data_IF_331677687366
#
_entry.id   IF_331677687366
#
_cell.length_a   1.000
_cell.length_b   1.000
_cell.length_c   1.000
_cell.angle_alpha   90.00
_cell.angle_beta   90.00
_cell.angle_gamma   90.00
#
_symmetry.space_group_name_H-M   'P 1'
#
loop_
_entity.id
_entity.type
_entity.pdbx_description
1 polymer ?
#
# COMPACT_ATOMS: atom_id res chain seq x y z
N UNK A 1 -25.87 88.13 19.38
CA UNK A 1 -26.61 87.43 19.05
C UNK A 1 -24.96 86.64 18.39
N UNK A 2 -24.60 85.28 18.98
CA UNK A 2 -23.37 84.48 18.42
C UNK A 2 -24.15 83.11 18.62
N UNK A 3 -24.53 82.92 17.31
CA UNK A 3 -24.46 81.17 17.41
C UNK A 3 -23.24 80.36 17.41
N UNK A 4 -22.76 79.46 18.26
CA UNK A 4 -22.27 78.45 18.20
C UNK A 4 -22.75 77.05 17.52
N UNK A 5 -22.13 76.93 16.64
CA UNK A 5 -22.16 75.47 15.58
C UNK A 5 -21.05 74.63 16.45
N UNK A 6 -21.98 73.56 17.26
CA UNK A 6 -21.07 72.53 17.32
C UNK A 6 -21.07 71.79 16.33
N UNK A 7 -19.87 71.52 15.93
CA UNK A 7 -19.25 69.97 14.84
C UNK A 7 -19.36 68.90 15.83
N UNK A 8 -20.06 68.38 15.53
CA UNK A 8 -19.90 66.59 15.72
C UNK A 8 -18.91 66.24 14.83
N UNK A 9 -17.50 65.73 15.15
CA UNK A 9 -16.90 65.14 14.43
C UNK A 9 -17.12 63.41 14.89
N UNK A 10 -17.85 62.91 13.87
CA UNK A 10 -18.51 61.40 13.34
C UNK A 10 -17.15 60.59 13.20
N UNK A 11 -16.34 60.12 14.12
CA UNK A 11 -15.16 59.07 14.25
C UNK A 11 -15.75 57.80 13.76
N UNK A 12 -15.56 57.60 12.61
CA UNK A 12 -16.07 56.61 11.69
C UNK A 12 -14.91 55.46 11.95
N UNK A 13 -14.83 54.65 13.39
CA UNK A 13 -14.08 53.93 13.33
C UNK A 13 -14.23 52.50 12.20
N UNK A 14 -13.54 52.60 11.39
CA UNK A 14 -12.69 51.22 10.42
C UNK A 14 -12.83 50.35 11.61
N UNK A 15 -13.56 49.20 11.56
CA UNK A 15 -13.50 47.85 11.91
C UNK A 15 -13.12 47.31 10.91
N UNK A 16 -11.76 47.35 10.49
CA UNK A 16 -11.17 46.30 9.60
C UNK A 16 -11.72 45.26 10.09
N UNK A 17 -13.07 44.28 9.62
CA UNK A 17 -13.31 42.97 10.01
C UNK A 17 -11.96 42.82 8.86
N UNK A 18 -11.43 41.73 10.02
CA UNK A 18 -10.45 40.47 8.92
C UNK A 18 -11.22 39.85 8.68
N UNK A 19 -11.83 39.46 7.31
CA UNK A 19 -12.03 38.48 6.79
C UNK A 19 -11.46 37.46 7.08
N UNK A 20 -11.77 36.16 7.71
CA UNK A 20 -11.61 35.31 7.83
C UNK A 20 -10.86 34.75 6.80
N UNK A 21 -9.80 34.43 6.23
CA UNK A 21 -9.91 33.66 5.24
C UNK A 21 -10.77 32.49 4.77
N UNK A 22 -11.72 32.32 4.03
CA UNK A 22 -12.74 31.61 3.97
C UNK A 22 -12.20 30.49 2.79
N UNK A 23 -12.23 29.16 2.61
CA UNK A 23 -11.81 28.57 2.09
C UNK A 23 -12.92 28.37 0.66
N UNK A 24 -11.68 28.02 -0.39
CA UNK A 24 -12.39 28.41 -1.79
C UNK A 24 -11.73 27.51 -2.99
N UNK A 25 -12.80 26.43 -3.64
CA UNK A 25 -12.03 25.87 -4.26
C UNK A 25 -12.28 25.96 -5.64
N UNK A 26 -12.15 26.22 -7.01
CA UNK A 26 -13.04 26.19 -7.99
C UNK A 26 -12.15 25.35 -9.45
N UNK A 27 -12.96 25.20 -10.22
CA UNK A 27 -12.49 24.21 -11.24
C UNK A 27 -13.29 24.13 -12.01
N UNK A 28 -12.72 22.46 -13.29
CA UNK A 28 -13.41 22.34 -14.45
C UNK A 28 -13.86 20.80 -13.91
N UNK A 29 -15.20 20.21 -13.93
CA UNK A 29 -14.92 18.80 -13.64
C UNK A 29 -14.83 17.70 -14.91
N UNK A 30 -15.18 18.42 -16.01
CA UNK A 30 -14.74 18.05 -17.53
C UNK A 30 -16.13 16.89 -17.61
N UNK A 31 -16.36 16.26 -18.56
CA UNK A 31 -17.85 15.80 -19.19
C UNK A 31 -17.55 14.16 -18.35
N UNK A 32 -17.29 14.11 -16.86
CA UNK A 32 -16.90 13.20 -16.17
C UNK A 32 -18.39 12.99 -15.38
N UNK A 33 -19.36 14.13 -14.91
CA UNK A 33 -20.28 14.01 -14.28
C UNK A 33 -21.50 13.29 -14.44
N UNK A 34 -22.21 12.34 -13.73
CA UNK A 34 -23.10 11.48 -14.21
C UNK A 34 -24.29 12.29 -13.32
N UNK A 35 -24.27 13.62 -11.85
CA UNK A 35 -25.02 13.91 -11.23
C UNK A 35 -24.41 15.20 -11.07
N UNK A 36 -23.65 16.02 -11.79
CA UNK A 36 -22.84 17.17 -11.57
C UNK A 36 -22.56 17.62 -10.41
N UNK A 37 -22.53 16.63 -8.92
CA UNK A 37 -22.35 16.67 -7.32
C UNK A 37 -20.65 17.09 -8.00
N UNK A 38 -20.10 17.65 -7.05
CA UNK A 38 -18.68 18.25 -6.45
C UNK A 38 -18.73 18.22 -5.36
N UNK A 39 -18.07 17.15 -4.61
CA UNK A 39 -17.95 17.56 -3.16
C UNK A 39 -16.53 17.25 -2.22
N UNK A 40 -16.52 17.70 -1.07
CA UNK A 40 -15.79 17.22 -0.39
C UNK A 40 -16.03 16.46 0.76
N UNK A 41 -15.37 15.33 0.82
CA UNK A 41 -14.99 14.14 2.10
C UNK A 41 -14.02 13.58 3.05
N UNK A 42 -13.99 13.39 4.36
CA UNK A 42 -12.98 13.07 4.46
C UNK A 42 -12.09 11.88 4.34
N UNK A 43 -11.25 10.91 4.74
CA UNK A 43 -10.63 10.18 4.20
C UNK A 43 -11.63 8.73 4.93
N UNK A 44 -11.67 8.82 5.68
CA UNK A 44 -12.43 7.98 7.08
C UNK A 44 -13.90 7.69 6.30
N UNK A 45 -14.72 8.50 5.64
CA UNK A 45 -16.10 8.44 5.31
C UNK A 45 -15.99 7.65 4.61
N UNK A 46 -17.26 6.49 4.81
CA UNK A 46 -18.20 5.73 3.85
C UNK A 46 -18.78 6.45 2.68
N UNK A 47 -18.27 5.88 1.92
CA UNK A 47 -19.53 6.25 0.27
C UNK A 47 -19.01 7.67 0.15
N UNK A 48 -20.19 8.06 -0.49
CA UNK A 48 -20.41 9.71 -0.88
C UNK A 48 -20.47 10.65 -0.01
N UNK A 49 -19.97 10.77 1.69
CA UNK A 49 -20.24 11.04 2.06
C UNK A 49 -19.90 12.68 2.46
N UNK A 50 -20.45 14.02 1.50
CA UNK A 50 -19.94 15.11 1.66
C UNK A 50 -20.21 15.83 3.00
N UNK A 51 -19.08 16.53 3.54
CA UNK A 51 -19.60 17.65 4.46
C UNK A 51 -19.83 19.01 3.75
N UNK A 52 -19.28 19.49 2.90
CA UNK A 52 -19.20 19.91 1.68
C UNK A 52 -19.35 19.81 0.39
N UNK A 53 -20.51 20.44 -0.62
CA UNK A 53 -20.76 20.12 -1.89
C UNK A 53 -21.43 21.00 -2.70
N UNK A 54 -20.83 20.74 -3.76
CA UNK A 54 -22.11 22.04 -4.76
C UNK A 54 -22.17 21.24 -6.18
N UNK A 55 -22.88 22.15 -7.02
CA UNK A 55 -22.90 21.36 -8.40
C UNK A 55 -22.83 22.29 -9.38
N UNK A 56 -21.93 21.10 -10.21
CA UNK A 56 -20.92 22.01 -11.29
C UNK A 56 -22.09 22.60 -12.29
N UNK A 57 -22.06 23.87 -13.31
CA UNK A 57 -23.10 24.26 -14.17
C UNK A 57 -23.01 23.40 -15.43
N UNK A 58 -23.47 24.46 -16.22
CA UNK A 58 -23.40 23.77 -17.61
C UNK A 58 -22.20 23.22 -18.37
N UNK A 59 -21.40 24.49 -17.85
CA UNK A 59 -20.37 24.66 -18.77
C UNK A 59 -19.06 23.47 -18.06
N UNK A 60 -19.52 22.51 -17.14
CA UNK A 60 -18.97 21.57 -16.07
C UNK A 60 -17.79 22.76 -15.12
N UNK A 61 -18.46 23.90 -14.59
CA UNK A 61 -17.40 24.74 -13.79
C UNK A 61 -18.22 24.76 -12.42
N UNK A 62 -17.36 24.15 -11.62
CA UNK A 62 -17.54 24.43 -10.21
C UNK A 62 -17.37 25.40 -9.07
N UNK A 63 -17.57 25.95 -8.17
CA UNK A 63 -17.29 26.73 -7.08
C UNK A 63 -17.90 26.21 -5.95
N UNK A 64 -16.36 26.68 -4.76
CA UNK A 64 -16.96 25.34 -3.77
C UNK A 64 -16.43 26.49 -2.52
N UNK A 65 -17.35 26.70 -1.26
CA UNK A 65 -16.65 28.21 -0.60
C UNK A 65 -17.30 27.35 0.63
N UNK A 66 -16.85 27.23 1.85
CA UNK A 66 -17.13 27.31 3.29
C UNK A 66 -16.66 27.05 4.20
N UNK A 67 -16.77 26.92 5.35
CA UNK A 67 -15.97 26.44 6.84
C UNK A 67 -15.18 25.36 6.92
N UNK A 68 -13.85 25.08 6.98
CA UNK A 68 -13.33 23.78 6.76
C UNK A 68 -12.01 23.91 8.00
N UNK A 69 -11.98 22.68 8.43
CA UNK A 69 -11.02 22.76 9.80
C UNK A 69 -9.22 22.87 8.81
N UNK A 70 -8.75 23.69 8.99
CA UNK A 70 -7.42 23.67 8.34
C UNK A 70 -6.12 22.36 9.13
N UNK A 71 -5.32 21.81 8.23
CA UNK A 71 -4.61 21.09 8.72
C UNK A 71 -5.04 19.30 8.67
N UNK A 72 -6.23 19.65 7.57
CA UNK A 72 -6.95 18.19 7.30
C UNK A 72 -6.89 18.32 6.43
N UNK A 73 -6.95 16.48 5.43
CA UNK A 73 -6.40 15.81 4.74
C UNK A 73 -8.16 15.53 4.18
N UNK A 74 -8.47 16.06 3.20
CA UNK A 74 -9.81 15.74 2.57
C UNK A 74 -9.60 14.73 0.78
N UNK A 75 -10.86 14.65 0.46
CA UNK A 75 -10.92 14.27 -0.74
C UNK A 75 -12.25 15.17 -1.42
N UNK A 76 -11.60 15.66 -2.40
CA UNK A 76 -12.62 16.32 -3.63
C UNK A 76 -13.04 15.08 -4.35
N UNK A 77 -14.45 14.87 -4.36
CA UNK A 77 -14.87 13.83 -5.49
C UNK A 77 -15.38 14.59 -6.69
N UNK A 78 -15.11 14.36 -7.81
CA UNK A 78 -16.29 14.88 -9.14
C UNK A 78 -16.21 13.58 -9.99
N UNK A 79 -17.28 12.97 -10.06
CA UNK A 79 -17.46 11.56 -11.26
C UNK A 79 -16.40 10.55 -10.65
N UNK A 80 -16.06 10.07 -11.03
CA UNK A 80 -14.52 8.89 -10.86
C UNK A 80 -13.16 9.71 -9.97
N UNK A 81 -13.11 10.82 -9.94
CA UNK A 81 -11.87 11.45 -9.39
C UNK A 81 -11.81 11.61 -8.34
N UNK A 82 -10.82 11.35 -7.58
CA UNK A 82 -10.84 11.57 -5.99
C UNK A 82 -9.56 11.95 -5.96
N UNK A 83 -9.19 13.27 -5.47
CA UNK A 83 -8.22 14.28 -5.29
C UNK A 83 -7.94 14.75 -4.17
N UNK A 84 -6.82 14.16 -3.49
CA UNK A 84 -6.75 14.36 -2.03
C UNK A 84 -6.25 15.91 -2.45
N UNK A 85 -6.57 16.57 -0.82
CA UNK A 85 -6.51 17.78 -0.67
C UNK A 85 -6.19 17.98 0.83
N UNK A 86 -5.01 19.09 0.89
CA UNK A 86 -4.95 19.27 2.50
C UNK A 86 -4.99 20.50 2.72
N UNK A 87 -6.12 20.71 3.85
CA UNK A 87 -6.65 21.89 3.44
C UNK A 87 -5.88 22.88 4.62
N UNK A 88 -5.64 24.00 3.81
CA UNK A 88 -5.09 25.45 4.11
C UNK A 88 -6.08 26.61 4.10
N UNK A 89 -5.86 27.81 4.68
CA UNK A 89 -6.62 28.72 4.84
C UNK A 89 -6.48 29.83 3.56
N UNK A 90 -6.56 29.34 2.54
CA UNK A 90 -6.80 29.84 1.12
C UNK A 90 -7.54 29.24 -0.42
N UNK A 91 -6.54 29.77 -1.49
CA UNK A 91 -7.63 29.75 -2.52
C UNK A 91 -6.74 28.61 -3.47
N UNK A 92 -8.10 27.66 -4.47
CA UNK A 92 -7.63 26.23 -4.76
C UNK A 92 -7.93 26.40 -5.78
N UNK A 93 -7.24 25.65 -6.75
CA UNK A 93 -7.91 25.13 -7.84
C UNK A 93 -7.75 23.82 -8.52
N UNK A 94 -8.30 23.19 -8.99
CA UNK A 94 -8.48 21.98 -10.16
C UNK A 94 -7.57 22.31 -11.41
N UNK A 95 -7.11 21.54 -11.85
CA UNK A 95 -5.73 21.87 -12.80
C UNK A 95 -6.13 20.37 -13.49
N UNK A 96 -6.25 20.01 -14.56
CA UNK A 96 -5.58 19.36 -15.41
C UNK A 96 -4.20 19.23 -16.05
N UNK A 97 -3.77 18.27 -15.91
CA UNK A 97 -2.36 18.37 -16.94
C UNK A 97 -2.11 16.64 -17.46
N UNK A 98 -1.76 16.66 -18.62
CA UNK A 98 -2.29 15.40 -19.38
C UNK A 98 -3.51 14.50 -19.19
N UNK A 99 -3.93 13.65 -18.51
CA UNK A 99 -4.92 12.60 -18.20
C UNK A 99 -5.04 12.74 -16.84
N UNK A 100 -3.91 13.48 -16.12
CA UNK A 100 -4.50 13.58 -14.43
C UNK A 100 -4.90 14.92 -14.37
N UNK A 101 -5.71 15.00 -13.04
CA UNK A 101 -6.10 16.27 -12.33
C UNK A 101 -5.07 16.86 -10.74
N UNK A 102 -4.87 17.42 -10.96
CA UNK A 102 -4.58 18.13 -9.39
C UNK A 102 -4.71 19.14 -8.99
N UNK A 103 -5.26 19.38 -7.59
CA UNK A 103 -5.47 20.81 -6.96
C UNK A 103 -4.21 21.53 -6.54
N UNK A 104 -4.05 22.96 -6.93
CA UNK A 104 -3.23 24.05 -6.88
C UNK A 104 -3.75 24.78 -5.61
N UNK A 105 -3.13 25.36 -4.63
CA UNK A 105 -2.73 26.04 -4.08
C UNK A 105 -2.33 27.34 -5.04
N UNK A 106 -2.76 28.76 -4.80
CA UNK A 106 -2.63 30.07 -5.53
C UNK A 106 -1.12 30.57 -4.40
N UNK A 107 -0.64 29.71 -3.05
CA UNK A 107 0.25 29.98 -2.79
C UNK A 107 1.46 29.03 -2.88
N UNK A 108 2.39 29.25 -3.94
CA UNK A 108 3.71 28.60 -4.36
C UNK A 108 4.59 27.69 -3.58
N UNK A 109 4.25 28.26 -2.51
CA UNK A 109 5.02 27.04 -1.61
C UNK A 109 4.15 26.09 -0.26
N UNK A 110 2.64 26.29 -0.63
CA UNK A 110 2.00 25.57 0.45
C UNK A 110 2.41 24.20 0.51
N UNK A 111 1.86 23.66 1.89
CA UNK A 111 1.87 21.96 2.16
C UNK A 111 1.15 21.19 0.94
N UNK A 112 0.22 21.79 0.34
CA UNK A 112 -0.86 21.06 -1.06
C UNK A 112 -0.21 20.87 -1.81
N UNK A 113 0.85 22.44 -2.65
CA UNK A 113 1.56 22.61 -3.96
C UNK A 113 2.78 21.16 -3.56
N UNK A 114 3.17 21.57 -2.26
CA UNK A 114 4.40 20.42 -2.28
C UNK A 114 3.91 18.82 -2.50
N UNK A 115 2.72 19.09 -1.69
CA UNK A 115 2.67 17.58 -1.44
C UNK A 115 1.65 17.02 -3.54
N UNK A 116 1.26 17.46 -3.50
CA UNK A 116 1.43 17.51 -5.69
C UNK A 116 2.54 17.37 -6.28
N UNK A 117 3.31 18.00 -5.83
CA UNK A 117 4.71 17.52 -6.42
C UNK A 117 5.01 16.06 -6.17
N UNK A 118 5.31 15.88 -4.65
CA UNK A 118 5.49 14.20 -4.00
C UNK A 118 4.29 13.25 -5.36
N UNK A 119 3.15 13.80 -5.48
CA UNK A 119 2.22 12.71 -5.98
C UNK A 119 2.24 12.50 -7.33
N UNK A 120 3.18 13.89 -8.24
CA UNK A 120 3.35 13.58 -9.74
C UNK A 120 4.85 12.73 -9.25
N UNK A 121 5.72 12.61 -9.01
CA UNK A 121 6.56 11.90 -8.82
C UNK A 121 6.20 10.18 -8.39
N UNK A 122 5.23 9.89 -7.67
CA UNK A 122 5.12 8.63 -7.16
C UNK A 122 4.41 8.38 -8.75
N UNK A 123 3.37 9.19 -8.67
CA UNK A 123 2.38 8.66 -10.16
C UNK A 123 3.40 8.07 -11.32
N UNK A 124 4.43 8.78 -11.81
CA UNK A 124 5.67 8.61 -12.66
C UNK A 124 6.02 7.34 -12.08
N UNK A 125 6.51 7.06 -11.32
CA UNK A 125 7.07 6.11 -11.05
C UNK A 125 6.12 4.42 -10.88
N UNK A 126 5.01 4.40 -10.74
CA UNK A 126 3.78 3.64 -10.88
C UNK A 126 3.79 3.60 -12.28
N UNK A 127 3.28 4.25 -13.09
CA UNK A 127 3.25 4.48 -14.78
C UNK A 127 4.56 3.51 -15.08
N UNK A 128 5.80 3.95 -14.98
CA UNK A 128 6.64 3.26 -15.66
C UNK A 128 6.69 1.61 -14.68
N UNK A 129 6.38 1.40 -13.47
CA UNK A 129 6.22 0.31 -13.14
C UNK A 129 4.91 -0.63 -14.19
N UNK A 130 4.26 0.00 -14.11
CA UNK A 130 2.47 -0.74 -14.57
C UNK A 130 2.92 -0.86 -16.07
N UNK A 131 3.92 -0.23 -16.75
CA UNK A 131 4.23 -0.35 -18.17
C UNK A 131 4.82 -2.03 -18.32
N UNK A 132 6.11 -1.78 -17.80
CA UNK A 132 7.39 -2.84 -17.02
C UNK A 132 6.57 -4.37 -16.91
N UNK A 133 5.40 -4.21 -15.71
CA UNK A 133 4.52 -5.14 -15.37
C UNK A 133 3.74 -5.46 -16.67
N UNK A 134 2.96 -5.21 -17.86
CA UNK A 134 2.41 -5.46 -18.66
C UNK A 134 3.42 -6.04 -19.70
N UNK A 135 4.32 -5.54 -20.09
CA UNK A 135 5.57 -6.45 -21.15
C UNK A 135 6.11 -7.55 -20.52
N UNK A 136 6.03 -7.41 -19.11
CA UNK A 136 6.33 -8.93 -18.25
C UNK A 136 5.65 -10.26 -19.01
N UNK A 137 4.59 -10.26 -18.82
CA UNK A 137 3.62 -11.43 -19.14
C UNK A 137 4.12 -12.11 -20.51
N UNK A 138 4.26 -10.77 -21.71
CA UNK A 138 4.44 -10.83 -23.51
C UNK A 138 5.31 -12.08 -23.34
N UNK A 139 6.58 -11.72 -22.39
CA UNK A 139 8.59 -12.40 -22.61
C UNK A 139 8.06 -13.90 -22.31
N UNK A 140 8.79 -14.18 -23.65
CA UNK A 140 8.64 -15.89 -23.53
C UNK A 140 10.50 -16.10 -23.55
N UNK A 141 11.08 -15.28 -23.34
CA UNK A 141 12.81 -15.44 -23.85
C UNK A 141 12.67 -15.00 -22.22
N UNK A 142 13.55 -16.39 -21.20
CA UNK A 142 13.93 -16.00 -19.98
C UNK A 142 14.96 -15.01 -19.14
N UNK A 143 16.30 -15.08 -20.26
CA UNK A 143 16.98 -13.90 -20.18
C UNK A 143 16.70 -12.85 -19.87
N UNK A 144 15.02 -12.19 -21.14
CA UNK A 144 15.11 -10.85 -21.26
C UNK A 144 14.23 -11.04 -19.87
N UNK A 145 13.04 -11.43 -19.50
CA UNK A 145 12.59 -11.65 -18.33
C UNK A 145 13.00 -11.85 -17.13
N UNK A 146 13.88 -12.30 -16.92
CA UNK A 146 14.99 -12.41 -15.51
C UNK A 146 15.60 -10.34 -15.46
N UNK A 147 16.06 -10.30 -16.60
CA UNK A 147 16.21 -8.79 -16.98
C UNK A 147 15.53 -7.87 -16.56
N UNK A 148 14.16 -7.84 -16.39
CA UNK A 148 13.29 -7.29 -16.39
C UNK A 148 12.33 -7.42 -14.95
N UNK A 149 12.63 -8.74 -14.65
CA UNK A 149 12.53 -8.93 -12.88
C UNK A 149 13.49 -7.63 -12.56
N UNK A 150 14.67 -7.89 -12.21
CA UNK A 150 15.53 -7.06 -11.55
C UNK A 150 15.51 -5.86 -11.89
N UNK A 151 14.85 -5.19 -12.86
CA UNK A 151 14.46 -3.76 -13.04
C UNK A 151 12.89 -3.93 -12.12
N UNK A 152 12.14 -4.54 -12.19
CA UNK A 152 10.90 -4.53 -11.42
C UNK A 152 11.19 -4.08 -9.90
N UNK A 153 12.32 -4.89 -9.58
CA UNK A 153 12.78 -5.05 -8.20
C UNK A 153 13.50 -3.60 -8.03
N UNK A 154 13.98 -2.92 -8.75
CA UNK A 154 14.71 -1.59 -8.18
C UNK A 154 13.82 -0.89 -8.29
N UNK A 155 12.76 -0.79 -9.76
CA UNK A 155 11.79 0.33 -9.61
C UNK A 155 10.79 0.31 -8.50
N UNK A 156 10.31 -0.53 -7.81
CA UNK A 156 10.09 -0.97 -6.75
C UNK A 156 10.65 -0.76 -5.64
N UNK A 157 11.64 -1.04 -5.03
CA UNK A 157 12.66 -0.28 -4.39
C UNK A 157 12.52 0.87 -4.42
N UNK A 158 12.98 1.73 -5.69
CA UNK A 158 12.89 3.21 -5.42
C UNK A 158 11.22 3.78 -5.21
N UNK A 159 10.20 3.46 -5.34
CA UNK A 159 8.88 3.66 -5.26
C UNK A 159 8.97 3.71 -3.93
N UNK A 160 9.32 2.76 -2.93
CA UNK A 160 8.95 2.20 -1.95
C UNK A 160 9.90 3.51 -0.77
N UNK A 161 11.21 3.42 -1.43
CA UNK A 161 12.00 4.62 -0.43
C UNK A 161 11.25 6.38 -0.93
N UNK A 162 10.76 6.67 -2.12
CA UNK A 162 10.43 7.81 -2.12
C UNK A 162 9.08 7.96 -1.48
N UNK A 163 8.12 6.96 -1.31
CA UNK A 163 7.19 6.85 -0.34
C UNK A 163 7.78 7.09 1.07
N UNK A 164 8.93 6.24 1.77
CA UNK A 164 9.29 6.90 3.21
C UNK A 164 9.67 8.26 3.21
N UNK A 165 10.31 8.52 2.06
CA UNK A 165 10.81 9.93 2.06
C UNK A 165 9.97 10.72 2.30
N UNK A 166 8.65 10.96 1.58
CA UNK A 166 7.61 11.47 1.37
C UNK A 166 6.97 11.44 2.83
N UNK A 167 6.93 10.42 3.56
CA UNK A 167 6.27 10.36 4.95
C UNK A 167 7.25 11.03 5.73
N UNK A 168 8.53 11.19 5.82
CA UNK A 168 9.49 12.05 6.47
C UNK A 168 9.25 13.49 6.37
N UNK A 169 9.13 13.77 4.66
CA UNK A 169 8.92 15.34 4.28
C UNK A 169 7.61 15.73 4.94
N UNK A 170 6.80 15.02 5.28
CA UNK A 170 5.49 15.48 5.52
C UNK A 170 4.96 15.05 7.27
N UNK A 171 6.42 14.71 7.63
CA UNK A 171 6.09 14.06 9.52
C UNK A 171 5.36 15.42 10.02
N UNK A 172 4.18 15.19 10.86
CA UNK A 172 3.32 15.98 11.91
C UNK A 172 2.74 16.62 11.22
N UNK A 173 2.17 16.40 10.02
CA UNK A 173 1.06 16.76 8.85
C UNK A 173 0.19 15.55 8.59
N UNK A 174 -1.54 15.43 8.93
CA UNK A 174 -1.97 14.58 8.37
C UNK A 174 -1.81 13.97 7.09
N UNK A 175 -0.88 14.81 5.76
CA UNK A 175 -0.54 14.40 4.52
C UNK A 175 -0.09 13.12 4.90
N UNK A 176 0.81 13.02 5.93
CA UNK A 176 2.68 11.57 5.90
C UNK A 176 1.34 10.47 6.47
N UNK A 177 0.05 10.44 7.03
CA UNK A 177 -0.80 9.85 7.56
C UNK A 177 -1.86 9.18 6.03
N UNK A 178 -1.97 10.02 5.53
CA UNK A 178 -2.88 10.11 4.10
C UNK A 178 -1.50 9.12 3.33
N UNK A 179 -0.56 9.70 2.86
CA UNK A 179 0.26 8.68 1.93
C UNK A 179 0.37 7.01 2.45
N UNK A 180 0.21 6.71 3.61
CA UNK A 180 0.34 5.33 4.69
C UNK A 180 -1.31 5.21 4.27
N UNK A 181 -2.16 5.79 4.15
CA UNK A 181 -3.77 5.19 3.81
C UNK A 181 -3.77 4.68 2.29
N UNK A 182 -2.91 5.63 1.49
CA UNK A 182 -3.16 5.27 0.41
C UNK A 182 -2.79 4.19 0.00
N UNK A 183 -1.01 3.81 0.54
CA UNK A 183 -0.44 2.64 0.42
C UNK A 183 -1.31 1.43 0.83
N UNK A 184 -1.57 1.81 1.76
CA UNK A 184 -2.86 0.51 2.25
C UNK A 184 -4.15 -0.11 1.76
N UNK A 185 -4.59 1.03 0.97
CA UNK A 185 -5.32 1.05 -0.09
C UNK A 185 -4.83 0.24 -1.49
N UNK A 186 -4.58 0.83 -2.17
CA UNK A 186 -3.84 -0.02 -3.39
C UNK A 186 -2.93 -1.28 -3.61
N UNK A 187 -2.31 -1.27 -2.32
CA UNK A 187 -1.21 -2.37 -2.04
C UNK A 187 -1.58 -2.96 -0.85
N UNK A 188 -1.43 -4.43 -1.47
CA UNK A 188 -0.56 -5.47 0.00
C UNK A 188 0.54 -5.31 0.56
N UNK A 189 0.66 -4.28 1.80
CA UNK A 189 1.38 -3.82 2.18
C UNK A 189 2.42 -5.22 2.99
N UNK A 190 3.48 -4.94 2.18
CA UNK A 190 4.78 -5.89 3.35
C UNK A 190 4.59 -5.30 4.63
N UNK A 191 4.45 -5.88 5.75
CA UNK A 191 4.59 -5.54 6.93
C UNK A 191 5.81 -4.50 7.32
N UNK A 192 6.79 -5.31 6.36
CA UNK A 192 8.17 -4.24 6.84
C UNK A 192 8.56 -3.25 5.98
N UNK A 193 7.55 -2.93 5.19
CA UNK A 193 7.35 -1.90 4.66
C UNK A 193 6.72 -1.17 5.81
N UNK A 194 5.26 -1.52 5.94
CA UNK A 194 4.65 -0.34 6.72
C UNK A 194 5.16 -0.68 8.32
N UNK A 195 6.25 -1.10 8.24
CA UNK A 195 7.23 -0.90 10.05
C UNK A 195 7.92 0.29 9.68
N UNK A 196 8.56 0.54 8.27
CA UNK A 196 9.51 1.41 7.79
C UNK A 196 8.78 3.16 8.07
N UNK A 197 7.91 2.58 7.44
CA UNK A 197 6.44 3.97 7.17
C UNK A 197 5.93 4.42 8.79
N UNK A 198 5.81 3.37 9.35
CA UNK A 198 5.31 3.96 11.11
C UNK A 198 6.39 4.48 11.95
N UNK A 199 7.64 3.89 11.72
CA UNK A 199 8.88 4.56 11.89
C UNK A 199 9.26 5.81 11.27
N UNK A 200 8.74 6.48 10.37
CA UNK A 200 9.01 7.32 9.49
C UNK A 200 8.21 8.39 9.95
N UNK A 201 7.20 8.02 10.82
CA UNK A 201 6.10 9.01 11.12
C UNK A 201 7.10 9.67 12.48
N UNK A 202 7.14 11.14 12.78
CA UNK A 202 7.45 11.43 14.17
C UNK A 202 6.57 11.48 14.77
N UNK A 203 6.63 11.64 16.45
CA UNK A 203 5.90 11.78 17.76
C UNK A 203 4.80 12.72 17.52
N UNK A 204 4.64 13.81 16.65
CA UNK A 204 3.45 14.77 16.36
C UNK A 204 2.62 14.68 15.26
N UNK A 205 2.23 13.12 14.86
CA UNK A 205 1.31 13.70 13.83
C UNK A 205 -0.63 13.67 14.82
N UNK A 206 -1.39 14.76 13.94
CA UNK A 206 -2.38 15.11 14.38
C UNK A 206 -3.00 14.06 14.97
N UNK A 207 -4.09 13.88 16.10
CA UNK A 207 -4.86 13.01 16.90
C UNK A 207 -5.80 13.32 15.73
N UNK A 208 -6.71 12.45 15.21
CA UNK A 208 -7.87 11.76 14.75
C UNK A 208 -8.31 10.60 14.04
N UNK A 209 -9.29 10.30 13.12
CA UNK A 209 -9.78 9.19 13.06
C UNK A 209 -8.75 8.85 11.69
N UNK A 210 -7.82 9.60 11.15
CA UNK A 210 -7.04 8.95 9.90
C UNK A 210 -6.14 8.76 10.46
N UNK A 211 -5.41 8.67 11.60
CA UNK A 211 -4.21 7.93 12.63
C UNK A 211 -5.19 6.73 13.14
N UNK A 212 -6.18 6.97 13.50
CA UNK A 212 -6.79 5.66 14.53
C UNK A 212 -6.95 4.68 13.36
N UNK A 213 -7.16 5.08 11.95
CA UNK A 213 -7.17 4.22 10.83
C UNK A 213 -5.91 3.20 10.33
N UNK A 214 -5.13 3.95 10.65
CA UNK A 214 -3.83 4.04 10.07
C UNK A 214 -3.17 2.95 11.22
N UNK A 215 -3.01 3.53 12.57
CA UNK A 215 -2.27 2.88 13.91
C UNK A 215 -3.35 1.09 13.92
N UNK A 216 -3.99 1.29 13.67
CA UNK A 216 -5.57 -0.20 14.06
C UNK A 216 -4.97 -0.88 12.57
N UNK A 217 -4.51 -0.69 11.55
CA UNK A 217 -4.25 -1.18 10.02
C UNK A 217 -2.75 -2.15 10.55
N UNK A 218 -2.11 -0.97 11.00
CA UNK A 218 -0.75 -1.07 11.49
C UNK A 218 -0.53 -2.79 12.56
N UNK A 219 -1.37 -2.68 13.53
CA UNK A 219 -1.81 -3.13 14.67
C UNK A 219 -2.11 -4.84 14.32
N UNK A 220 -2.96 -4.41 13.14
CA UNK A 220 -3.93 -5.91 12.71
C UNK A 220 -2.75 -6.65 11.94
N UNK A 221 -1.89 -5.98 11.14
CA UNK A 221 -0.62 -6.59 10.03
C UNK A 221 -0.04 -6.69 11.32
N UNK A 222 1.02 -6.51 12.01
CA UNK A 222 1.06 -6.67 13.51
C UNK A 222 1.22 -8.44 13.67
N UNK A 223 0.01 -8.09 14.18
CA UNK A 223 -0.63 -9.19 14.94
C UNK A 223 -0.76 -10.79 13.73
N UNK A 224 -1.14 -10.67 12.47
CA UNK A 224 -0.65 -11.34 11.08
C UNK A 224 0.62 -11.67 11.54
N UNK A 225 1.92 -11.48 11.57
CA UNK A 225 3.45 -11.94 11.63
C UNK A 225 3.46 -12.91 12.51
N UNK A 226 3.94 -13.93 11.82
CA UNK A 226 4.76 -15.36 12.99
C UNK A 226 5.75 -14.34 13.37
N UNK A 227 5.42 -15.04 14.25
CA UNK A 227 7.06 -14.40 14.84
C UNK A 227 7.74 -15.96 16.70
N UNK A 228 8.40 -15.99 16.84
CA UNK A 228 8.97 -17.12 17.66
C UNK A 228 9.06 -18.34 17.14
N UNK A 229 9.18 -19.44 17.62
CA UNK A 229 9.28 -21.15 16.86
C UNK A 229 8.20 -20.87 16.13
N UNK A 230 8.58 -21.79 15.04
CA UNK A 230 7.98 -22.27 13.32
C UNK A 230 6.55 -23.33 14.28
N UNK A 231 5.31 -22.90 14.32
CA UNK A 231 4.28 -23.85 14.51
C UNK A 231 4.53 -25.43 13.90
N UNK A 232 4.37 -26.55 14.59
CA UNK A 232 5.00 -28.13 14.18
C UNK A 232 4.08 -28.64 13.27
N UNK A 233 4.42 -29.19 12.28
CA UNK A 233 3.12 -29.93 11.56
C UNK A 233 3.97 -31.23 11.57
N UNK A 234 2.91 -32.24 11.10
CA UNK A 234 2.81 -33.83 10.71
C UNK A 234 2.09 -34.05 9.38
N UNK A 235 2.65 -34.22 8.23
CA UNK A 235 2.19 -33.91 7.06
C UNK A 235 2.99 -34.94 5.89
N UNK A 236 1.94 -35.51 5.47
CA UNK A 236 2.54 -37.07 4.21
C UNK A 236 3.12 -35.98 3.19
N UNK A 237 4.01 -36.54 2.42
CA UNK A 237 5.27 -36.21 0.76
C UNK A 237 3.89 -37.48 -0.10
N UNK A 238 4.45 -37.32 -1.41
CA UNK A 238 3.61 -38.20 -2.07
C UNK A 238 3.67 -39.67 -2.38
N UNK A 239 4.39 -40.16 -1.38
CA UNK A 239 4.53 -41.45 -1.65
C UNK A 239 3.92 -41.73 0.03
N UNK A 240 3.53 -40.66 0.58
CA UNK A 240 2.80 -41.41 1.99
C UNK A 240 3.40 -41.10 3.15
N UNK A 241 4.83 -40.64 3.20
CA UNK A 241 5.81 -40.90 4.21
C UNK A 241 5.41 -39.29 4.87
N UNK A 242 5.39 -39.91 5.84
CA UNK A 242 4.94 -38.28 7.34
C UNK A 242 6.79 -37.46 7.34
N UNK A 243 5.90 -36.56 7.46
CA UNK A 243 8.03 -35.67 8.02
C UNK A 243 7.25 -34.57 8.76
N UNK A 244 8.14 -33.77 9.35
CA UNK A 244 7.51 -33.21 11.02
C UNK A 244 8.63 -32.20 10.47
N UNK A 245 8.38 -31.13 11.47
CA UNK A 245 9.18 -29.68 11.56
C UNK A 245 10.48 -30.31 12.16
N UNK A 246 10.50 -30.93 12.70
CA UNK A 246 11.49 -31.70 13.58
C UNK A 246 13.05 -32.27 12.46
N UNK A 247 12.36 -32.42 11.65
CA UNK A 247 13.00 -33.38 10.86
C UNK A 247 14.11 -32.72 10.08
N UNK A 248 14.01 -31.34 10.05
CA UNK A 248 14.69 -30.00 9.29
C UNK A 248 15.83 -29.08 10.11
N UNK A 249 15.53 -29.19 11.54
CA UNK A 249 16.37 -29.17 12.77
C UNK A 249 17.99 -28.89 12.19
N UNK A 250 18.42 -27.87 12.68
CA UNK A 250 19.87 -27.80 12.02
C UNK A 250 20.64 -27.34 10.61
N UNK A 251 19.56 -27.04 9.96
CA UNK A 251 19.67 -26.64 8.90
C UNK A 251 18.80 -24.86 8.39
N UNK A 252 18.58 -24.28 7.63
CA UNK A 252 17.77 -23.49 7.26
C UNK A 252 16.90 -23.54 6.92
N UNK A 253 15.09 -23.56 6.75
CA UNK A 253 14.46 -24.03 6.40
C UNK A 253 13.08 -23.20 5.84
N UNK A 254 13.03 -23.09 4.40
CA UNK A 254 12.18 -22.14 3.52
C UNK A 254 11.00 -23.03 3.85
N UNK A 255 9.68 -22.83 4.30
CA UNK A 255 8.61 -23.61 3.94
C UNK A 255 7.19 -22.12 3.07
N UNK A 256 7.04 -23.21 1.71
CA UNK A 256 6.13 -22.59 1.30
C UNK A 256 4.56 -22.93 1.04
N UNK A 257 3.41 -22.34 1.32
CA UNK A 257 2.50 -22.42 1.46
C UNK A 257 2.11 -22.20 -0.29
N UNK A 258 1.22 -23.11 -0.81
CA UNK A 258 0.47 -22.73 -2.03
C UNK A 258 -0.31 -23.78 -2.40
N UNK A 259 -0.77 -24.48 -3.49
CA UNK A 259 -1.83 -25.01 -3.98
C UNK A 259 -2.25 -25.04 -5.52
N UNK A 260 -2.34 -25.98 -6.02
CA UNK A 260 -2.45 -26.08 -7.40
C UNK A 260 -3.18 -25.52 -8.31
N UNK A 261 -4.09 -24.78 -7.84
CA UNK A 261 -4.78 -23.86 -8.55
C UNK A 261 -4.40 -22.31 -8.05
N UNK A 262 -3.04 -22.15 -7.57
CA UNK A 262 -3.08 -20.91 -7.26
C UNK A 262 -2.10 -20.97 -8.10
N UNK A 263 -2.34 -19.68 -9.33
CA UNK A 263 -1.48 -19.60 -10.63
C UNK A 263 0.03 -18.69 -10.02
N UNK A 264 -0.15 -17.29 -9.33
CA UNK A 264 1.17 -17.04 -8.61
C UNK A 264 2.05 -17.91 -8.27
N UNK A 265 1.40 -19.09 -7.06
CA UNK A 265 2.47 -19.80 -6.33
C UNK A 265 3.00 -20.77 -7.58
N UNK A 266 2.52 -20.99 -8.71
CA UNK A 266 3.07 -22.19 -9.61
C UNK A 266 3.95 -21.38 -10.55
N UNK A 267 4.04 -19.95 -10.65
CA UNK A 267 4.74 -19.23 -11.01
C UNK A 267 6.36 -18.86 -9.80
N UNK A 268 6.00 -18.27 -8.91
CA UNK A 268 6.58 -18.50 -7.93
C UNK A 268 7.70 -19.42 -7.63
N UNK A 269 7.16 -21.24 -7.89
CA UNK A 269 7.84 -22.57 -7.51
C UNK A 269 8.38 -22.60 -8.89
N UNK A 270 8.16 -22.09 -10.33
CA UNK A 270 9.33 -21.95 -11.35
C UNK A 270 10.52 -21.22 -11.29
N UNK A 271 10.40 -20.51 -10.09
CA UNK A 271 11.73 -18.98 -10.27
C UNK A 271 12.16 -19.75 -9.10
N UNK A 272 11.83 -20.32 -8.38
CA UNK A 272 12.84 -20.31 -7.34
C UNK A 272 13.51 -22.40 -7.61
N UNK A 273 12.64 -22.97 -8.47
CA UNK A 273 13.61 -24.32 -9.49
C UNK A 273 14.47 -23.95 -9.61
N UNK A 274 14.71 -22.49 -10.18
CA UNK A 274 16.39 -22.43 -10.94
C UNK A 274 17.13 -21.96 -10.23
N UNK A 275 17.18 -21.59 -8.82
CA UNK A 275 18.16 -21.18 -7.34
C UNK A 275 17.86 -22.62 -6.65
N UNK A 276 17.37 -22.96 -6.81
CA UNK A 276 17.16 -24.41 -5.51
C UNK A 276 18.56 -24.96 -5.89
N UNK A 277 19.36 -25.84 -6.60
CA UNK A 277 20.57 -26.04 -6.48
C UNK A 277 21.36 -25.51 -5.30
N UNK A 278 21.62 -24.45 -6.09
CA UNK A 278 22.69 -23.32 -5.35
C UNK A 278 22.41 -22.78 -4.00
N UNK A 279 21.21 -22.48 -3.75
CA UNK A 279 20.35 -22.78 -2.35
C UNK A 279 20.51 -24.44 -1.23
N UNK A 280 20.37 -24.97 -1.83
CA UNK A 280 20.69 -26.44 -1.12
C UNK A 280 22.19 -26.36 -1.11
N UNK A 281 22.80 -26.58 -1.80
CA UNK A 281 24.24 -26.89 -1.51
C UNK A 281 24.74 -25.27 -0.45
N UNK A 282 24.07 -24.11 -0.34
CA UNK A 282 24.35 -23.64 0.42
C UNK A 282 23.71 -23.89 2.02
N UNK A 283 22.98 -24.73 1.88
CA UNK A 283 22.31 -25.57 3.69
C UNK A 283 20.88 -25.25 3.75
N UNK A 284 20.56 -24.68 2.72
CA UNK A 284 18.72 -24.27 3.11
C UNK A 284 17.72 -25.75 2.66
N UNK A 285 17.25 -25.70 3.31
CA UNK A 285 16.24 -26.81 3.04
C UNK A 285 15.13 -26.09 2.32
N UNK A 286 14.11 -27.11 1.72
CA UNK A 286 12.84 -26.02 1.12
C UNK A 286 12.05 -27.34 0.91
N UNK A 287 11.05 -26.75 1.41
CA UNK A 287 9.33 -27.93 1.50
C UNK A 287 8.15 -26.85 1.09
N UNK A 288 7.48 -27.46 0.45
CA UNK A 288 6.05 -27.14 -0.07
C UNK A 288 5.58 -27.44 0.65
N UNK A 289 4.28 -27.06 1.37
CA UNK A 289 2.92 -27.30 1.67
C UNK A 289 1.58 -27.22 0.67
N UNK A 290 1.34 -27.62 0.41
CA UNK A 290 0.01 -27.84 -0.69
C UNK A 290 -1.34 -27.67 0.54
N UNK A 291 -2.47 -26.74 0.05
CA UNK A 291 -3.28 -26.71 0.60
C UNK A 291 -4.30 -27.26 0.07
N UNK A 292 -4.29 -28.25 -1.28
CA UNK A 292 -5.28 -28.75 -2.11
C UNK A 292 -6.18 -29.50 -1.34
N UNK A 293 -7.34 -29.80 -1.48
CA UNK A 293 -8.33 -31.10 -1.16
C UNK A 293 -8.13 -32.08 -2.14
N UNK A 294 -7.79 -32.30 -2.93
CA UNK A 294 -7.45 -32.92 -4.26
C UNK A 294 -6.42 -33.69 -4.65
N UNK A 295 -6.06 -34.57 -3.87
CA UNK A 295 -4.78 -35.12 -4.30
C UNK A 295 -4.46 -35.22 -6.16
N UNK A 296 -5.09 -35.57 -6.78
CA UNK A 296 -5.07 -35.84 -7.85
C UNK A 296 -4.93 -34.59 -8.60
N UNK A 297 -5.19 -33.49 -8.54
CA UNK A 297 -4.58 -32.22 -8.67
C UNK A 297 -3.59 -31.53 -8.48
N UNK A 298 -3.35 -31.76 -6.91
CA UNK A 298 -1.69 -31.81 -6.53
C UNK A 298 -1.15 -32.69 -7.11
N UNK A 299 -0.79 -33.88 -7.55
CA UNK A 299 0.37 -34.46 -8.21
C UNK A 299 0.69 -33.86 -9.53
N UNK A 300 -0.84 -33.72 -10.23
CA UNK A 300 -0.88 -33.19 -11.75
C UNK A 300 -0.01 -32.03 -11.61
N UNK A 301 -0.46 -30.99 -11.01
CA UNK A 301 0.69 -29.51 -10.93
C UNK A 301 2.01 -29.36 -10.23
N UNK A 302 1.99 -31.03 -9.11
CA UNK A 302 3.76 -31.11 -9.64
C UNK A 302 4.20 -32.23 -10.52
N UNK A 303 3.91 -32.75 -11.08
CA UNK A 303 4.35 -33.31 -12.55
C UNK A 303 4.53 -32.12 -13.49
N UNK A 304 3.41 -31.09 -14.11
CA UNK A 304 3.67 -29.99 -14.68
C UNK A 304 5.08 -29.26 -14.48
N UNK A 305 4.78 -28.64 -12.70
CA UNK A 305 5.92 -27.44 -12.74
C UNK A 305 7.37 -28.09 -12.14
N UNK A 306 7.33 -30.00 -12.10
CA UNK A 306 9.05 -30.22 -12.20
C UNK A 306 9.35 -29.79 -10.94
N UNK A 307 9.28 -29.49 -10.02
CA UNK A 307 9.95 -29.05 -8.36
C UNK A 307 10.87 -30.10 -7.96
N UNK A 308 11.84 -29.52 -7.73
CA UNK A 308 12.89 -30.37 -7.08
C UNK A 308 12.99 -30.80 -5.87
N UNK A 309 11.90 -29.90 -4.63
CA UNK A 309 12.37 -30.48 -3.39
C UNK A 309 11.52 -31.35 -2.84
N UNK A 310 11.25 -31.27 -1.44
CA UNK A 310 10.23 -31.86 -1.00
C UNK A 310 9.23 -31.56 -0.88
N UNK A 311 7.77 -32.04 -1.15
CA UNK A 311 6.20 -31.40 -1.60
C UNK A 311 5.87 -32.28 -0.61
N UNK A 312 5.38 -31.86 0.61
CA UNK A 312 3.90 -32.31 1.24
C UNK A 312 2.77 -31.62 0.88
N UNK A 313 1.66 -32.31 1.72
CA UNK A 313 0.39 -32.13 1.41
C UNK A 313 -0.88 -31.88 2.74
N UNK A 314 -1.85 -30.95 2.91
CA UNK A 314 -2.65 -31.27 4.10
C UNK A 314 -3.95 -31.23 3.14
N UNK A 315 -4.29 -32.60 3.00
CA UNK A 315 -5.83 -32.70 1.86
C UNK A 315 -6.80 -31.94 2.54
N UNK A 316 -6.65 -31.83 4.33
CA UNK A 316 -7.61 -30.71 4.40
C UNK A 316 -8.49 -29.45 4.08
N UNK A 317 -7.33 -28.96 3.02
CA UNK A 317 -7.65 -27.72 1.90
C UNK A 317 -7.49 -26.67 2.76
N UNK A 318 -7.38 -25.65 2.20
CA UNK A 318 -7.00 -24.27 2.40
C UNK A 318 -8.25 -23.77 3.56
N UNK A 319 -9.46 -23.69 3.35
CA UNK A 319 -10.41 -23.47 4.69
C UNK A 319 -10.52 -24.50 6.11
N UNK A 320 -9.50 -25.68 6.03
CA UNK A 320 -9.47 -26.60 7.22
C UNK A 320 -8.44 -26.66 7.47
N UNK A 321 -7.70 -26.74 6.81
CA UNK A 321 -6.05 -26.59 7.25
C UNK A 321 -5.39 -26.45 8.53
N UNK A 322 -5.51 -27.29 9.45
CA UNK A 322 -4.95 -26.56 10.75
C UNK A 322 -3.42 -25.87 10.65
N UNK A 323 -2.80 -26.34 9.74
CA UNK A 323 -1.05 -26.39 9.54
C UNK A 323 -1.14 -24.68 9.11
N UNK A 324 -2.12 -24.55 8.33
CA UNK A 324 -2.80 -23.18 7.29
C UNK A 324 -2.80 -22.32 8.76
N UNK A 325 -3.60 -22.59 9.77
CA UNK A 325 -4.56 -21.58 10.66
C UNK A 325 -3.10 -21.27 11.45
N UNK A 326 -2.24 -22.52 12.12
CA UNK A 326 -1.10 -22.30 13.36
C UNK A 326 0.29 -21.24 12.55
N UNK A 327 0.15 -21.53 11.29
CA UNK A 327 1.06 -20.55 10.06
C UNK A 327 0.58 -19.06 9.81
N UNK A 328 -0.85 -18.84 10.00
CA UNK A 328 -1.68 -17.65 9.64
C UNK A 328 -1.48 -17.63 8.45
N UNK A 329 -1.77 -18.13 7.73
CA UNK A 329 -1.92 -18.42 6.00
C UNK A 329 -3.28 -17.86 5.86
N UNK A 330 -3.42 -16.26 5.61
CA UNK A 330 -4.86 -15.88 5.19
C UNK A 330 -4.79 -16.43 2.97
N UNK A 331 -3.50 -16.11 2.79
CA UNK A 331 -3.91 -16.43 1.48
C UNK A 331 -2.46 -17.70 1.01
N UNK A 332 -2.19 -17.66 -0.38
CA UNK A 332 -1.05 -18.47 -1.13
C UNK A 332 -0.51 -17.49 -2.43
N UNK A 333 0.20 -17.83 -2.91
CA UNK A 333 1.64 -18.12 -1.98
C UNK A 333 1.95 -17.44 -0.37
N UNK A 334 2.73 -17.96 0.75
CA UNK A 334 2.97 -18.19 2.03
C UNK A 334 4.21 -17.89 2.19
N UNK A 335 5.25 -17.39 2.33
CA UNK A 335 6.81 -18.32 2.55
C UNK A 335 7.45 -17.77 3.84
N UNK A 336 7.82 -18.88 4.88
CA UNK A 336 8.57 -18.36 5.79
C UNK A 336 10.47 -18.88 5.45
N UNK A 337 10.93 -17.85 6.37
CA UNK A 337 12.69 -18.56 6.49
C UNK A 337 12.55 -18.77 8.05
N UNK A 338 12.83 -20.10 8.39
CA UNK A 338 13.74 -20.66 9.35
C UNK A 338 14.48 -21.04 9.66
N UNK A 339 15.34 -20.36 10.76
CA UNK A 339 16.70 -20.71 11.70
C UNK A 339 17.15 -21.92 11.22
N UNK A 340 17.96 -22.58 12.17
CA UNK A 340 18.22 -24.09 12.72
C UNK A 340 17.72 -24.68 13.78
N UNK A 341 17.72 -23.19 14.71
CA UNK A 341 17.31 -23.24 15.76
C UNK A 341 15.35 -23.89 16.08
N UNK A 342 15.08 -23.47 14.47
CA UNK A 342 13.30 -23.53 14.63
C UNK A 342 12.60 -22.01 14.44
N UNK A 343 13.44 -21.06 14.85
CA UNK A 343 12.47 -19.51 14.86
C UNK A 343 12.93 -19.12 13.73
N UNK A 344 10.66 -18.74 13.27
CA UNK A 344 10.95 -17.80 12.27
C UNK A 344 11.40 -16.56 12.27
N UNK A 345 12.50 -16.08 10.72
CA UNK A 345 13.32 -15.14 10.94
C UNK A 345 12.46 -14.53 10.32
N UNK A 346 12.16 -15.01 9.03
CA UNK A 346 11.47 -13.61 7.89
C UNK A 346 10.34 -13.63 7.50
N UNK A 347 9.12 -13.91 7.56
CA UNK A 347 7.58 -13.83 6.58
C UNK A 347 7.74 -13.37 5.35
N UNK A 348 7.44 -13.68 4.56
CA UNK A 348 7.98 -13.25 2.83
C UNK A 348 8.67 -13.05 2.38
N UNK A 349 10.22 -13.62 2.53
CA UNK A 349 11.50 -13.79 2.75
C UNK A 349 11.46 -13.07 0.69
N UNK A 350 12.33 -12.60 0.37
CA UNK A 350 12.74 -12.22 -0.73
C UNK A 350 14.18 -13.28 -1.17
N UNK A 351 14.00 -13.44 -3.04
CA UNK A 351 15.73 -14.64 -3.01
C UNK A 351 16.73 -13.83 -2.37
N UNK A 352 17.06 -12.65 -2.11
CA UNK A 352 18.74 -11.71 -1.66
C UNK A 352 18.07 -11.85 -0.15
N UNK A 353 17.19 -12.09 0.78
CA UNK A 353 16.95 -11.97 2.10
C UNK A 353 17.33 -13.22 2.54
N UNK A 354 16.79 -14.32 1.48
CA UNK A 354 17.41 -16.03 1.77
C UNK A 354 19.11 -15.83 1.59
N UNK A 355 19.05 -15.48 0.69
CA UNK A 355 21.11 -15.53 0.12
C UNK A 355 21.40 -14.88 1.10
N UNK A 356 21.24 -13.69 2.16
CA UNK A 356 21.89 -12.79 3.45
C UNK A 356 22.05 -13.81 4.20
N UNK A 357 20.98 -14.21 4.71
CA UNK A 357 21.15 -15.19 5.97
C UNK A 357 21.26 -16.64 6.13
N UNK A 358 22.14 -16.97 4.49
CA UNK A 358 22.96 -18.42 4.09
C UNK A 358 24.60 -17.98 4.14
N UNK A 359 24.52 -17.06 4.13
CA UNK A 359 25.88 -16.46 4.12
C UNK A 359 26.67 -15.69 5.26
N UNK A 360 26.08 -15.80 6.47
CA UNK A 360 26.44 -15.48 7.73
C UNK A 360 26.28 -16.03 8.75
#
# INVERSE_FOLDING_TARGET
MKKNILYIIFFMVLVACKREAVFELEGYSGQILRDRTVGLRYPTAPGRQYFLSTQADSGDYFFLTGEITPGKVTFLDFGYQHLPLYVEKQHYRVVKENDNYYILSDQKESLQNRYVQYMRRIYSLDSAYNQLCRGYDTISDIGRKAKLSDRLKKDLTLRNDRIIQGIKDFSGTEIALNIINEVLYFCEVDYRFFTRAMEALVDSVPEGDLKNKVVEAYEQAKKRQLTGNAPSFSLPDVNGKIHRLEDFKGKYLLIDFWASWCAPCRAKNKELNKHYRELKDMGLNVVSVSLDNDREKWLKALNEDQVSWLQLVDLEGFKKSKVRADYKVERVPAVYLIDPQGKVLITGPTLEEIYFHLQT
#
